data_IF_442542649142
#
_entry.id   IF_442542649142
#
_cell.length_a   1.000
_cell.length_b   1.000
_cell.length_c   1.000
_cell.angle_alpha   90.00
_cell.angle_beta   90.00
_cell.angle_gamma   90.00
#
_symmetry.space_group_name_H-M   'P 1'
#
loop_
_entity.id
_entity.type
_entity.pdbx_description
1 polymer ?
#
# COMPACT_ATOMS: atom_id res chain seq x y z
N UNK A 1 -8.86 38.51 23.76
CA UNK A 1 -7.56 37.19 23.08
C UNK A 1 -8.32 35.94 23.21
N UNK A 2 -8.13 35.77 24.59
CA UNK A 2 -8.11 34.40 25.04
C UNK A 2 -9.44 33.63 24.58
N UNK A 3 -10.78 34.35 24.20
CA UNK A 3 -11.81 33.81 24.26
C UNK A 3 -11.88 33.38 22.74
N UNK A 4 -11.47 34.41 21.78
CA UNK A 4 -11.04 34.01 20.08
C UNK A 4 -10.49 32.28 20.20
N UNK A 5 -8.95 32.09 20.68
CA UNK A 5 -8.56 31.35 20.90
C UNK A 5 -9.67 29.84 21.79
N UNK A 6 -10.21 30.24 22.57
CA UNK A 6 -10.83 29.30 22.84
C UNK A 6 -11.87 29.30 22.16
N UNK A 7 -12.81 29.96 21.44
CA UNK A 7 -13.62 29.84 19.95
C UNK A 7 -13.12 29.02 19.09
N UNK A 8 -12.01 29.05 18.83
CA UNK A 8 -11.52 27.99 17.04
C UNK A 8 -11.17 27.05 17.84
N UNK A 9 -10.61 26.73 19.18
CA UNK A 9 -10.69 25.23 19.82
C UNK A 9 -11.70 24.62 19.96
N UNK A 10 -13.03 25.08 20.35
CA UNK A 10 -14.17 24.48 20.29
C UNK A 10 -14.64 24.50 19.21
N UNK A 11 -14.16 25.44 17.98
CA UNK A 11 -15.12 25.05 16.79
C UNK A 11 -13.85 23.87 16.03
N UNK A 12 -12.77 23.15 16.36
CA UNK A 12 -12.12 22.26 15.81
C UNK A 12 -12.80 20.90 16.21
N UNK A 13 -13.50 20.89 17.31
CA UNK A 13 -14.24 19.60 18.19
C UNK A 13 -15.28 19.40 18.02
N UNK A 14 -16.10 19.87 17.48
CA UNK A 14 -17.56 20.00 17.11
C UNK A 14 -17.45 19.72 15.56
N UNK A 15 -16.41 19.53 14.71
CA UNK A 15 -16.17 18.97 13.66
C UNK A 15 -15.31 17.49 13.65
N UNK A 16 -16.59 16.27 14.22
CA UNK A 16 -16.44 14.96 14.04
C UNK A 16 -17.27 14.52 13.07
N UNK A 17 -16.67 14.08 11.48
CA UNK A 17 -17.19 13.84 10.60
C UNK A 17 -17.44 12.38 10.50
N UNK A 18 -19.03 12.20 10.33
CA UNK A 18 -19.90 10.84 10.72
C UNK A 18 -19.04 9.97 9.15
N UNK A 19 -18.37 9.05 9.82
CA UNK A 19 -17.83 8.11 9.16
C UNK A 19 -18.40 7.29 8.04
N UNK A 20 -17.63 7.84 6.90
CA UNK A 20 -18.00 7.47 5.21
C UNK A 20 -16.68 6.33 5.52
N UNK A 21 -17.66 4.98 6.17
CA UNK A 21 -16.82 3.56 5.35
C UNK A 21 -16.41 3.47 4.26
N UNK A 22 -16.60 4.30 3.19
CA UNK A 22 -16.15 4.03 2.17
C UNK A 22 -15.46 5.42 1.25
N UNK A 23 -15.03 6.03 1.81
CA UNK A 23 -14.66 7.78 1.22
C UNK A 23 -13.19 7.41 1.06
N UNK A 24 -12.54 6.65 -0.12
CA UNK A 24 -11.45 6.73 -0.77
C UNK A 24 -11.13 8.51 -1.23
N UNK A 25 -10.53 8.91 -0.58
CA UNK A 25 -10.59 10.63 -0.39
C UNK A 25 -8.95 10.51 -1.72
N UNK A 26 -8.76 11.84 -2.46
CA UNK A 26 -7.91 11.61 -3.73
C UNK A 26 -6.11 10.99 -3.04
N UNK A 27 -6.40 11.65 -2.25
CA UNK A 27 -5.11 11.06 -1.66
C UNK A 27 -4.47 9.73 -1.06
N UNK A 28 -5.70 8.98 -0.68
CA UNK A 28 -5.98 7.93 -0.25
C UNK A 28 -5.79 6.83 -1.42
N UNK A 29 -6.41 7.07 -2.80
CA UNK A 29 -6.61 6.70 -3.35
C UNK A 29 -5.24 6.68 -4.87
N UNK A 30 -4.38 7.74 -4.54
CA UNK A 30 -3.59 7.86 -4.84
C UNK A 30 -2.03 7.05 -4.36
N UNK A 31 -2.04 6.93 -3.16
CA UNK A 31 -1.19 6.13 -2.23
C UNK A 31 -1.83 4.64 -2.73
N UNK A 32 -3.01 4.50 -2.56
CA UNK A 32 -3.16 2.71 -3.06
C UNK A 32 -2.42 2.41 -4.26
N UNK A 33 -2.55 3.09 -5.81
CA UNK A 33 -2.61 2.91 -6.77
C UNK A 33 -0.60 2.79 -6.22
N UNK A 34 -0.21 3.74 -6.17
CA UNK A 34 1.50 3.89 -5.74
C UNK A 34 1.99 2.27 -5.33
N UNK A 35 1.27 1.93 -4.13
CA UNK A 35 1.55 0.91 -3.79
C UNK A 35 1.51 -0.43 -4.22
N UNK A 36 0.43 -0.49 -5.27
CA UNK A 36 -0.02 -1.57 -6.13
C UNK A 36 1.59 -1.54 -7.34
N UNK A 37 1.65 0.12 -8.61
CA UNK A 37 2.90 0.19 -8.42
C UNK A 37 3.84 -0.65 -8.22
N UNK A 38 4.10 0.12 -7.18
CA UNK A 38 5.49 -0.15 -6.60
C UNK A 38 5.98 -1.29 -6.22
N UNK A 39 4.34 -2.02 -5.49
CA UNK A 39 4.55 -3.58 -5.02
C UNK A 39 4.87 -4.56 -6.33
N UNK A 40 4.17 -4.47 -7.64
CA UNK A 40 4.20 -5.04 -8.63
C UNK A 40 5.78 -4.64 -9.26
N UNK A 41 6.22 -3.60 -9.38
CA UNK A 41 8.03 -2.98 -9.82
C UNK A 41 8.54 -3.89 -9.19
N UNK A 42 8.63 -4.11 -7.83
CA UNK A 42 9.30 -4.54 -6.67
C UNK A 42 9.55 -6.18 -6.73
N UNK A 43 8.48 -6.59 -7.12
CA UNK A 43 8.51 -8.02 -7.40
C UNK A 43 8.70 -8.17 -9.19
N UNK A 44 9.04 -7.60 -9.90
CA UNK A 44 9.28 -7.92 -11.20
C UNK A 44 10.95 -7.47 -11.06
N UNK A 45 11.13 -6.78 -10.31
CA UNK A 45 12.66 -7.09 -9.36
C UNK A 45 13.32 -8.13 -8.83
N UNK A 46 12.19 -8.31 -7.82
CA UNK A 46 12.42 -9.56 -7.23
C UNK A 46 12.66 -10.91 -8.13
N UNK A 47 11.86 -11.28 -8.85
CA UNK A 47 11.50 -11.92 -10.02
C UNK A 47 12.62 -11.94 -10.72
N UNK A 48 13.50 -10.97 -11.26
CA UNK A 48 14.74 -11.14 -12.26
C UNK A 48 15.67 -11.73 -11.33
N UNK A 49 16.20 -10.83 -10.05
CA UNK A 49 16.91 -11.37 -9.28
C UNK A 49 17.13 -12.33 -8.80
N UNK A 50 16.18 -13.47 -8.77
CA UNK A 50 15.88 -14.23 -8.19
C UNK A 50 15.72 -15.61 -9.43
N UNK A 51 15.53 -15.33 -10.88
CA UNK A 51 15.16 -15.88 -11.69
C UNK A 51 16.03 -17.37 -11.76
N UNK A 52 17.35 -17.50 -11.73
CA UNK A 52 17.85 -18.76 -11.24
C UNK A 52 17.56 -19.74 -10.63
N UNK A 53 17.06 -19.28 -9.58
CA UNK A 53 16.50 -19.86 -8.34
C UNK A 53 15.03 -20.26 -8.66
N UNK A 54 14.09 -19.33 -8.94
CA UNK A 54 13.05 -19.59 -9.07
C UNK A 54 13.16 -20.75 -10.58
N UNK A 55 13.70 -20.80 -11.20
CA UNK A 55 13.74 -21.74 -12.44
C UNK A 55 14.35 -23.09 -11.97
N UNK A 56 15.27 -22.91 -10.82
CA UNK A 56 15.61 -24.65 -10.38
C UNK A 56 14.48 -24.94 -9.15
N UNK A 57 13.93 -24.01 -8.68
CA UNK A 57 12.14 -24.55 -8.42
C UNK A 57 11.41 -25.27 -9.62
N UNK A 58 11.57 -24.57 -10.42
CA UNK A 58 10.22 -25.34 -11.80
C UNK A 58 11.35 -26.21 -12.61
N UNK A 59 12.29 -26.51 -12.31
CA UNK A 59 13.43 -27.59 -13.00
C UNK A 59 12.95 -28.84 -12.16
N UNK A 60 12.86 -29.14 -11.01
CA UNK A 60 12.57 -30.20 -10.17
C UNK A 60 12.40 -31.50 -11.31
N UNK A 61 13.06 -32.69 -10.98
CA UNK A 61 12.77 -34.03 -11.79
C UNK A 61 12.24 -34.15 -13.23
N UNK A 62 13.32 -33.69 -13.87
CA UNK A 62 13.67 -35.25 -15.29
C UNK A 62 15.38 -35.22 -15.12
N UNK A 63 15.75 -36.04 -14.27
CA UNK A 63 17.25 -36.29 -14.14
C UNK A 63 16.80 -37.83 -13.57
N UNK A 64 16.74 -38.92 -13.54
CA UNK A 64 17.79 -40.41 -13.91
C UNK A 64 16.67 -40.98 -12.70
N UNK A 65 16.41 -42.22 -13.37
CA UNK A 65 16.86 -43.40 -12.59
C UNK A 65 16.43 -44.60 -14.30
N UNK A 66 17.84 -45.08 -13.42
CA UNK A 66 18.86 -45.67 -14.97
C UNK A 66 17.39 -47.48 -15.19
#
# INVERSE_FOLDING_TARGET
>A
MQNTIAALLLGVVIIEPDYALAYIDPSAGGLLVQILLGGIAGIGVLVKLYWGKLTKLFRKEKDDQP
#
